data_IF_734500466076
#
_entry.id   IF_734500466076
#
_cell.length_a   1.000
_cell.length_b   1.000
_cell.length_c   1.000
_cell.angle_alpha   90.00
_cell.angle_beta   90.00
_cell.angle_gamma   90.00
#
_symmetry.space_group_name_H-M   'P 1'
#
loop_
_entity.id
_entity.type
_entity.pdbx_description
1 polymer ?
#
# COMPACT_ATOMS: atom_id res chain seq x y z
N UNK A 1 -32.78 40.35 33.16
CA UNK A 1 -33.07 38.94 31.83
C UNK A 1 -31.84 39.31 31.42
N UNK A 2 -30.37 38.87 31.56
CA UNK A 2 -29.52 38.61 30.72
C UNK A 2 -28.69 37.59 31.83
N UNK A 3 -28.68 36.13 31.00
CA UNK A 3 -28.04 34.80 31.77
C UNK A 3 -27.82 33.83 30.93
N UNK A 4 -26.78 33.44 31.00
CA UNK A 4 -26.31 32.47 30.29
C UNK A 4 -26.01 31.59 28.52
N UNK A 5 -24.92 32.36 27.89
CA UNK A 5 -24.24 31.27 27.27
C UNK A 5 -23.05 32.15 26.67
N UNK A 6 -21.39 31.43 27.13
CA UNK A 6 -21.14 30.40 26.64
C UNK A 6 -19.36 30.18 27.06
N UNK A 7 -19.59 29.09 28.05
CA UNK A 7 -18.06 28.82 28.76
C UNK A 7 -18.32 27.51 28.56
N UNK A 8 -17.93 26.43 27.86
CA UNK A 8 -17.26 25.19 27.37
C UNK A 8 -17.05 24.10 26.76
N UNK A 9 -16.43 25.38 25.82
CA UNK A 9 -15.59 24.84 24.24
C UNK A 9 -14.06 24.85 24.78
N UNK A 10 -13.80 25.55 25.54
CA UNK A 10 -12.20 25.47 25.77
C UNK A 10 -11.59 24.17 26.71
N UNK A 11 -12.18 23.49 27.20
CA UNK A 11 -11.67 22.47 28.33
C UNK A 11 -11.43 20.97 27.76
N UNK A 12 -11.82 20.91 26.02
CA UNK A 12 -12.14 19.47 25.24
C UNK A 12 -11.24 19.40 24.66
N UNK A 13 -10.18 20.33 24.13
CA UNK A 13 -9.36 20.16 23.06
C UNK A 13 -7.96 19.60 23.69
N UNK A 14 -7.36 20.33 25.37
CA UNK A 14 -6.06 19.41 25.90
C UNK A 14 -6.22 17.98 26.57
N UNK A 15 -7.29 17.42 26.48
CA UNK A 15 -7.96 16.47 27.25
C UNK A 15 -7.58 15.38 25.72
N UNK A 16 -8.02 15.59 24.68
CA UNK A 16 -8.08 14.62 23.48
C UNK A 16 -6.58 14.49 23.00
N UNK A 17 -5.52 15.30 23.04
CA UNK A 17 -4.16 15.65 23.19
C UNK A 17 -3.46 14.65 24.22
N UNK A 18 -3.61 14.77 24.95
CA UNK A 18 -2.63 14.18 26.26
C UNK A 18 -3.36 12.19 26.20
N UNK A 19 -4.92 12.38 25.58
CA UNK A 19 -5.25 11.11 25.38
C UNK A 19 -4.41 9.91 24.32
N UNK A 20 -3.86 10.62 23.13
CA UNK A 20 -3.51 10.54 21.97
C UNK A 20 -1.65 10.52 22.21
N UNK A 21 -1.21 10.96 22.93
CA UNK A 21 0.07 11.46 23.63
C UNK A 21 0.56 9.91 24.53
N UNK A 22 -0.51 9.52 25.19
CA UNK A 22 -0.75 7.75 26.25
C UNK A 22 -0.78 7.18 25.01
N UNK A 23 -0.85 6.81 24.40
CA UNK A 23 -1.51 5.76 23.12
C UNK A 23 0.01 5.70 22.02
N UNK A 24 0.48 6.58 21.57
CA UNK A 24 1.68 6.51 21.13
C UNK A 24 2.77 5.86 21.63
N UNK A 25 2.98 5.86 23.26
CA UNK A 25 4.30 5.62 23.71
C UNK A 25 4.29 3.85 23.64
N UNK A 26 2.86 3.03 23.99
CA UNK A 26 3.04 1.65 23.21
C UNK A 26 3.82 1.83 22.03
N UNK A 27 3.30 2.11 21.14
CA UNK A 27 3.22 1.99 19.80
C UNK A 27 4.99 2.41 19.61
N UNK A 28 5.25 3.02 19.87
CA UNK A 28 7.00 3.15 19.70
C UNK A 28 7.69 1.74 20.44
N UNK A 29 7.25 1.78 21.50
CA UNK A 29 7.97 0.28 22.31
C UNK A 29 8.05 -0.99 21.32
N UNK A 30 6.95 -1.28 20.88
CA UNK A 30 6.23 -2.20 19.70
C UNK A 30 7.38 -2.10 18.72
N UNK A 31 7.77 -0.97 18.12
CA UNK A 31 8.45 -0.80 17.34
C UNK A 31 9.56 -1.03 17.36
N UNK A 32 10.62 -0.67 18.62
CA UNK A 32 11.71 -0.53 19.38
C UNK A 32 11.93 -2.25 19.41
N UNK A 33 10.85 -3.26 20.17
CA UNK A 33 11.43 -4.43 20.15
C UNK A 33 11.18 -5.34 18.93
N UNK A 34 10.36 -4.88 18.07
CA UNK A 34 11.20 -5.05 16.39
C UNK A 34 11.75 -4.83 15.71
N UNK A 35 12.37 -4.12 16.06
CA UNK A 35 13.44 -3.44 15.70
C UNK A 35 15.05 -4.53 16.16
N UNK A 36 14.64 -4.46 17.55
CA UNK A 36 15.77 -5.38 18.29
C UNK A 36 15.43 -6.75 17.93
N UNK A 37 14.41 -7.27 17.67
CA UNK A 37 14.41 -8.38 16.89
C UNK A 37 14.86 -8.85 15.98
N UNK A 38 14.81 -7.89 14.72
CA UNK A 38 15.53 -7.75 13.36
C UNK A 38 16.75 -8.07 13.28
N UNK A 39 17.30 -7.21 14.60
CA UNK A 39 18.75 -6.47 14.94
C UNK A 39 19.40 -7.94 14.98
N UNK A 40 18.64 -9.30 15.79
CA UNK A 40 19.39 -10.27 16.44
C UNK A 40 19.49 -11.14 15.46
N UNK A 41 18.51 -11.31 14.19
CA UNK A 41 18.64 -12.21 13.18
C UNK A 41 18.73 -11.90 11.82
N UNK A 42 19.54 -10.30 11.99
CA UNK A 42 20.22 -9.74 10.50
C UNK A 42 21.85 -9.73 10.77
N UNK A 43 22.67 -8.83 9.73
CA UNK A 43 23.99 -8.83 10.12
C UNK A 43 24.49 -7.06 10.65
N UNK A 44 24.97 -7.65 11.84
CA UNK A 44 24.78 -6.12 12.55
C UNK A 44 25.37 -4.97 11.67
N UNK A 45 25.14 -4.68 10.82
CA UNK A 45 25.57 -3.90 9.66
C UNK A 45 24.02 -3.24 9.02
N UNK A 46 22.95 -4.16 9.21
CA UNK A 46 22.33 -3.43 7.60
C UNK A 46 22.18 -1.95 7.89
N UNK A 47 21.87 -1.21 6.79
CA UNK A 47 21.66 0.33 7.00
C UNK A 47 20.71 0.69 7.27
N UNK A 48 19.39 0.01 6.84
CA UNK A 48 17.76 0.10 7.26
C UNK A 48 17.61 0.17 8.46
N UNK A 49 18.09 -0.71 9.19
CA UNK A 49 17.78 -0.93 10.49
C UNK A 49 18.59 0.06 11.55
N UNK A 50 20.25 0.24 11.02
CA UNK A 50 20.67 1.55 11.63
C UNK A 50 19.57 2.35 11.39
N UNK A 51 19.37 3.46 10.22
CA UNK A 51 18.19 4.43 10.23
C UNK A 51 17.38 4.62 10.76
N UNK A 52 16.37 3.09 11.21
CA UNK A 52 15.24 3.16 11.66
C UNK A 52 15.90 3.18 13.34
N UNK A 53 16.71 2.89 13.83
CA UNK A 53 17.32 2.88 15.23
C UNK A 53 17.63 4.23 15.07
N UNK A 54 18.25 5.06 14.84
CA UNK A 54 18.23 6.91 14.56
C UNK A 54 17.50 7.61 14.65
N UNK A 55 16.46 6.92 13.55
CA UNK A 55 15.10 7.77 13.82
C UNK A 55 14.04 7.42 14.84
N UNK A 56 14.17 5.96 15.59
CA UNK A 56 13.22 5.92 16.78
C UNK A 56 14.19 6.66 18.17
N UNK A 57 15.64 6.90 17.99
CA UNK A 57 16.59 8.00 19.12
C UNK A 57 15.51 9.14 18.95
N UNK A 58 15.30 9.84 17.68
CA UNK A 58 14.64 11.08 18.02
C UNK A 58 13.36 11.23 17.74
N UNK A 59 12.67 10.04 17.63
CA UNK A 59 11.21 10.36 18.35
C UNK A 59 10.88 9.76 19.75
N UNK A 60 11.75 9.11 20.70
CA UNK A 60 12.50 9.01 21.71
C UNK A 60 12.50 10.41 22.47
N UNK A 61 13.04 11.64 21.96
CA UNK A 61 13.70 12.74 22.10
C UNK A 61 12.37 13.56 22.07
N UNK A 62 11.59 13.58 21.01
CA UNK A 62 10.79 14.75 20.73
C UNK A 62 9.56 14.01 21.75
N UNK A 63 9.18 13.21 22.17
CA UNK A 63 8.14 12.02 23.50
C UNK A 63 8.79 13.18 25.07
N UNK A 64 10.12 13.75 25.29
CA UNK A 64 10.60 14.11 26.21
C UNK A 64 10.50 15.45 26.50
N UNK A 65 10.18 16.33 25.19
CA UNK A 65 9.83 18.44 25.34
C UNK A 65 8.88 18.38 25.90
N UNK A 66 8.84 19.24 27.13
CA UNK A 66 8.19 19.92 27.88
C UNK A 66 7.32 20.99 26.96
N UNK A 67 6.31 20.74 27.07
CA UNK A 67 4.96 21.92 26.27
C UNK A 67 5.04 21.88 24.70
N UNK A 68 5.60 20.46 24.55
CA UNK A 68 5.39 20.24 22.75
C UNK A 68 4.10 19.84 22.75
N UNK A 69 3.03 20.67 22.19
CA UNK A 69 2.11 19.94 21.58
C UNK A 69 2.85 19.18 20.35
N UNK A 70 3.02 17.82 20.41
CA UNK A 70 3.19 16.07 19.83
C UNK A 70 2.58 16.40 18.85
N UNK A 71 3.05 17.40 17.44
CA UNK A 71 1.93 17.54 16.55
C UNK A 71 1.97 16.66 15.54
N UNK A 72 1.11 15.65 15.87
CA UNK A 72 0.68 14.83 14.97
C UNK A 72 1.58 14.64 13.48
N UNK A 73 1.26 15.70 12.80
CA UNK A 73 2.28 16.23 12.56
C UNK A 73 3.95 15.56 11.96
N UNK A 74 4.41 15.70 13.14
CA UNK A 74 5.62 15.54 13.46
C UNK A 74 6.31 14.27 13.96
N UNK A 75 5.63 13.79 14.46
CA UNK A 75 5.28 12.58 15.30
C UNK A 75 5.45 11.41 14.10
N UNK A 76 4.14 11.61 13.46
CA UNK A 76 3.62 10.94 12.42
C UNK A 76 4.63 10.15 11.43
N UNK A 77 5.23 11.47 10.96
CA UNK A 77 5.90 11.12 9.55
C UNK A 77 7.34 10.43 10.15
N UNK A 78 7.96 10.97 11.10
CA UNK A 78 8.96 10.12 12.04
C UNK A 78 8.82 8.10 12.20
N UNK A 79 7.54 8.37 12.49
CA UNK A 79 7.08 7.12 13.06
C UNK A 79 7.11 6.24 12.01
N UNK A 80 6.41 7.14 10.43
CA UNK A 80 6.34 6.12 9.91
C UNK A 80 7.78 5.66 8.67
N UNK A 81 8.75 6.59 9.30
CA UNK A 81 9.73 6.17 8.13
C UNK A 81 10.64 5.49 9.19
N UNK A 82 10.70 5.01 10.55
CA UNK A 82 11.54 4.37 11.25
C UNK A 82 10.28 3.07 10.93
N UNK A 83 9.14 2.73 10.70
CA UNK A 83 8.32 1.63 10.54
C UNK A 83 8.82 1.08 9.35
N UNK A 84 8.61 2.08 8.02
CA UNK A 84 9.31 1.73 6.51
C UNK A 84 10.49 0.93 6.40
N UNK A 85 11.61 1.55 6.76
CA UNK A 85 12.96 1.07 7.28
C UNK A 85 12.71 -0.49 7.65
N UNK A 86 12.56 -0.69 8.97
CA UNK A 86 12.63 -1.65 9.62
C UNK A 86 11.71 -2.91 8.89
N UNK A 87 10.13 -2.73 7.90
CA UNK A 87 9.49 -3.11 7.26
C UNK A 87 9.90 -3.82 5.93
N UNK A 88 11.07 -3.14 5.34
CA UNK A 88 11.87 -3.23 4.43
C UNK A 88 12.94 -4.24 4.51
N UNK A 89 13.40 -4.01 5.79
CA UNK A 89 14.47 -5.27 6.30
C UNK A 89 13.41 -6.62 6.22
N UNK A 90 12.04 -6.75 6.88
CA UNK A 90 11.84 -8.01 7.15
C UNK A 90 11.34 -8.53 5.68
N UNK A 91 10.59 -7.57 4.56
CA UNK A 91 10.20 -8.29 3.65
C UNK A 91 10.75 -8.52 2.53
N UNK A 92 12.29 -8.01 2.87
CA UNK A 92 13.52 -8.81 1.90
C UNK A 92 13.50 -9.78 2.44
N UNK A 93 14.04 -10.15 3.84
CA UNK A 93 13.79 -11.52 4.35
C UNK A 93 13.24 -12.66 3.76
N UNK A 94 11.51 -12.04 3.68
CA UNK A 94 10.63 -13.41 2.89
C UNK A 94 11.04 -13.56 1.53
N UNK A 95 11.65 -12.34 1.09
CA UNK A 95 12.14 -12.49 -0.43
C UNK A 95 13.00 -13.23 -0.40
N UNK A 96 13.90 -13.40 -0.21
CA UNK A 96 15.14 -14.12 -0.21
C UNK A 96 14.78 -15.48 0.01
N UNK A 97 14.20 -15.21 1.09
CA UNK A 97 13.37 -17.28 2.20
C UNK A 97 12.38 -17.68 0.90
N UNK A 98 12.23 -17.23 -0.84
CA UNK A 98 11.10 -17.30 -1.11
C UNK A 98 9.27 -17.24 -1.00
N UNK A 99 9.57 -16.92 0.03
CA UNK A 99 8.09 -16.92 1.28
C UNK A 99 7.70 -18.51 1.24
N UNK A 100 7.92 -19.11 2.45
CA UNK A 100 8.19 -19.74 3.29
C UNK A 100 7.37 -20.24 3.49
N UNK A 101 6.36 -21.49 3.18
CA UNK A 101 5.15 -22.13 3.02
C UNK A 101 4.19 -21.94 4.66
N UNK A 102 5.43 -22.65 5.17
CA UNK A 102 4.71 -22.97 7.08
C UNK A 102 4.67 -21.39 7.71
N UNK A 103 5.48 -20.36 7.37
CA UNK A 103 5.58 -19.29 8.09
C UNK A 103 4.90 -17.77 7.43
N UNK A 104 5.11 -17.95 5.83
CA UNK A 104 4.57 -16.28 5.06
C UNK A 104 3.21 -15.97 5.36
N UNK A 105 2.34 -16.92 5.18
CA UNK A 105 1.11 -15.77 5.44
C UNK A 105 0.99 -14.93 6.12
N UNK A 106 1.19 -15.94 7.51
CA UNK A 106 0.99 -14.73 8.95
C UNK A 106 1.80 -13.75 9.11
N UNK A 107 3.27 -13.78 8.52
CA UNK A 107 3.85 -12.98 8.78
C UNK A 107 3.73 -11.60 7.35
N UNK A 108 3.14 -12.01 6.36
CA UNK A 108 2.69 -10.90 5.20
C UNK A 108 1.12 -10.17 5.78
N UNK A 109 0.51 -11.18 6.48
CA UNK A 109 -0.41 -10.31 7.12
C UNK A 109 -0.01 -9.64 8.29
N UNK A 110 0.80 -9.89 9.18
CA UNK A 110 1.18 -8.80 9.78
C UNK A 110 2.09 -7.67 9.30
N UNK A 111 3.06 -7.82 8.35
CA UNK A 111 3.46 -6.46 7.95
C UNK A 111 2.32 -5.76 7.18
N UNK A 112 1.41 -6.22 6.06
CA UNK A 112 0.27 -5.58 5.62
C UNK A 112 -0.33 -4.69 7.12
N UNK A 113 -0.70 -5.25 8.04
CA UNK A 113 -0.73 -4.70 9.05
C UNK A 113 -0.31 -3.35 9.66
N UNK A 114 0.97 -3.89 10.16
CA UNK A 114 2.00 -2.77 10.61
C UNK A 114 1.90 -1.63 9.09
N UNK A 115 2.23 -2.26 8.08
CA UNK A 115 2.52 -0.85 7.17
C UNK A 115 1.06 0.55 7.11
N UNK A 116 0.04 -0.08 7.54
CA UNK A 116 -1.37 0.01 7.81
C UNK A 116 -1.85 0.73 8.59
N UNK A 117 -0.58 0.74 9.88
CA UNK A 117 -0.64 1.54 11.13
C UNK A 117 -0.80 2.96 10.99
N UNK A 118 0.18 3.74 10.14
CA UNK A 118 0.13 5.36 10.12
C UNK A 118 -1.27 5.66 9.76
N UNK A 119 -1.78 5.16 9.39
CA UNK A 119 -3.07 5.66 8.38
C UNK A 119 -3.74 5.90 9.41
N UNK A 120 -4.37 4.49 9.71
CA UNK A 120 -4.67 4.52 11.83
C UNK A 120 -4.52 4.87 12.90
N UNK A 121 -3.45 5.48 12.57
CA UNK A 121 -2.63 6.50 13.80
C UNK A 121 -3.50 7.86 13.40
N UNK A 122 -3.41 7.85 12.51
CA UNK A 122 -4.33 9.53 11.86
C UNK A 122 -5.82 9.46 12.28
N UNK A 123 -6.30 8.50 11.87
CA UNK A 123 -7.96 8.38 11.92
C UNK A 123 -8.23 8.40 13.18
N UNK A 124 -7.44 7.44 14.40
CA UNK A 124 -7.67 7.65 15.95
C UNK A 124 -7.21 8.57 16.49
N UNK A 125 -6.47 9.27 15.54
CA UNK A 125 -6.48 10.91 16.46
C UNK A 125 -7.16 12.07 16.90
N UNK A 126 -8.97 11.80 16.47
CA UNK A 126 -9.02 12.62 16.92
C UNK A 126 -9.45 13.96 16.17
N UNK A 127 -8.51 14.08 15.28
CA UNK A 127 -8.48 15.40 14.70
C UNK A 127 -8.97 15.95 13.40
N UNK A 128 -9.80 15.14 12.46
CA UNK A 128 -10.54 15.16 11.42
C UNK A 128 -9.52 15.33 10.54
N UNK A 129 -8.26 15.22 10.51
CA UNK A 129 -7.03 15.47 9.47
C UNK A 129 -7.11 14.27 8.25
N UNK A 130 -6.97 14.51 7.02
CA UNK A 130 -6.54 13.38 6.50
C UNK A 130 -5.23 12.73 6.72
N UNK A 131 -5.21 11.88 6.05
CA UNK A 131 -3.45 11.21 6.44
C UNK A 131 -2.45 11.97 5.29
N UNK A 132 -3.38 11.88 4.16
CA UNK A 132 -2.59 13.23 2.94
C UNK A 132 -1.64 14.16 3.19
N UNK A 133 -2.71 15.12 4.34
CA UNK A 133 -2.29 16.11 4.92
C UNK A 133 -1.07 15.91 6.08
N UNK A 134 -1.22 14.84 6.98
CA UNK A 134 -0.33 14.51 8.11
C UNK A 134 1.21 14.19 7.65
N UNK A 135 0.92 12.80 7.26
CA UNK A 135 1.86 11.69 6.55
C UNK A 135 2.59 12.69 5.28
N UNK A 136 1.81 13.55 4.28
CA UNK A 136 2.21 14.25 3.13
C UNK A 136 2.16 12.60 1.97
N UNK A 137 2.15 13.27 0.75
CA UNK A 137 2.66 12.60 -0.43
C UNK A 137 2.96 11.26 -0.43
N UNK A 138 4.42 11.75 -0.61
CA UNK A 138 5.79 10.76 -0.53
C UNK A 138 5.51 9.59 0.45
N UNK A 139 5.01 9.98 1.20
CA UNK A 139 4.86 8.50 2.88
C UNK A 139 3.80 7.61 2.32
N UNK A 140 2.70 8.09 2.35
CA UNK A 140 1.30 8.05 1.55
C UNK A 140 1.81 6.69 0.37
N UNK A 141 2.26 7.82 -0.96
CA UNK A 141 2.49 6.77 -2.32
C UNK A 141 3.68 5.72 -1.38
N UNK A 142 4.61 5.77 -0.84
CA UNK A 142 5.65 4.87 -0.54
C UNK A 142 4.86 3.73 0.59
N UNK A 143 3.90 3.99 1.36
CA UNK A 143 3.14 2.89 2.23
C UNK A 143 2.01 2.43 1.61
N UNK A 144 1.71 2.22 0.19
CA UNK A 144 0.48 2.25 -0.63
C UNK A 144 1.53 1.19 -1.88
N UNK A 145 2.62 1.67 -2.06
CA UNK A 145 3.48 0.79 -2.68
C UNK A 145 3.69 -0.10 -2.43
N UNK A 146 4.44 -0.26 -0.90
CA UNK A 146 5.45 -1.24 -0.13
C UNK A 146 3.86 -2.44 -0.11
N UNK A 147 2.58 -2.11 0.56
CA UNK A 147 1.90 -3.15 0.65
C UNK A 147 1.40 -3.90 -0.82
N UNK A 148 1.59 -3.00 -1.82
CA UNK A 148 1.01 -3.76 -3.01
C UNK A 148 2.21 -4.35 -3.79
N UNK A 149 3.27 -4.06 -3.34
CA UNK A 149 5.04 -4.84 -4.18
C UNK A 149 4.49 -6.05 -3.05
N UNK A 150 4.59 -6.26 -1.90
CA UNK A 150 4.67 -7.12 -0.95
C UNK A 150 3.50 -7.91 -1.26
N UNK A 151 2.37 -7.77 -1.71
CA UNK A 151 1.01 -8.59 -2.11
C UNK A 151 1.28 -9.13 -3.62
N UNK A 152 1.83 -8.43 -4.23
CA UNK A 152 2.34 -8.93 -5.48
C UNK A 152 3.61 -9.80 -5.53
N UNK A 153 4.59 -9.97 -4.47
CA UNK A 153 5.26 -10.70 -4.48
C UNK A 153 4.98 -12.10 -3.67
N UNK A 154 4.16 -11.90 -2.75
CA UNK A 154 3.71 -13.24 -2.07
C UNK A 154 3.13 -13.79 -3.10
N UNK A 155 1.56 -13.20 -3.70
CA UNK A 155 1.02 -13.71 -4.54
C UNK A 155 1.56 -14.26 -6.05
N UNK A 156 2.98 -13.46 -6.31
CA UNK A 156 3.56 -14.58 -7.61
C UNK A 156 4.45 -15.79 -7.06
N UNK A 157 4.90 -15.69 -5.76
CA UNK A 157 5.18 -16.77 -5.53
C UNK A 157 4.41 -18.18 -5.29
N UNK A 158 3.25 -17.82 -4.73
CA UNK A 158 2.29 -18.77 -4.37
C UNK A 158 1.36 -19.17 -5.23
N UNK A 159 1.08 -18.61 -6.51
CA UNK A 159 0.85 -19.01 -7.35
C UNK A 159 1.21 -20.32 -8.45
N UNK A 160 2.90 -20.53 -8.38
CA UNK A 160 3.39 -21.40 -9.08
C UNK A 160 3.24 -22.79 -8.08
N UNK A 161 2.67 -22.94 -6.45
CA UNK A 161 2.56 -23.96 -5.54
C UNK A 161 0.55 -24.60 -6.04
N UNK A 162 0.86 -25.60 -6.78
CA UNK A 162 -0.30 -25.95 -7.26
C UNK A 162 -1.09 -26.69 -6.14
N UNK A 163 -0.61 -27.26 -4.98
CA UNK A 163 -1.47 -27.83 -4.12
C UNK A 163 -2.03 -26.24 -2.67
N UNK A 164 -1.21 -25.52 -2.63
CA UNK A 164 -2.02 -24.32 -1.89
C UNK A 164 -2.75 -24.03 -3.11
N UNK A 165 -2.99 -23.52 -4.39
CA UNK A 165 -3.79 -22.78 -4.86
C UNK A 165 -4.86 -23.79 -4.48
N UNK A 166 -5.27 -25.20 -4.80
CA UNK A 166 -6.11 -25.45 -4.67
C UNK A 166 -7.12 -25.53 -3.38
N UNK A 167 -6.35 -25.42 -2.20
CA UNK A 167 -7.12 -25.10 -0.61
C UNK A 167 -7.45 -23.82 -0.39
N UNK A 168 -6.51 -22.64 -1.21
CA UNK A 168 -6.45 -21.48 -0.58
C UNK A 168 -6.88 -19.90 -1.60
N UNK A 169 -7.57 -20.76 -2.60
CA UNK A 169 -8.28 -19.64 -3.96
C UNK A 169 -8.96 -18.74 -3.11
N UNK A 170 -9.51 -18.35 -2.09
CA UNK A 170 -10.48 -16.96 -1.97
C UNK A 170 -9.32 -16.15 -1.19
N UNK A 171 -8.74 -17.18 -0.30
CA UNK A 171 -7.47 -16.06 0.46
C UNK A 171 -6.61 -15.18 -0.67
N UNK A 172 -6.15 -16.27 -1.99
CA UNK A 172 -5.61 -15.73 -2.91
C UNK A 172 -5.94 -14.30 -3.36
N UNK A 173 -7.16 -14.84 -3.99
CA UNK A 173 -8.27 -13.58 -4.13
C UNK A 173 -8.40 -12.53 -3.03
N UNK A 174 -8.47 -12.87 -1.85
CA UNK A 174 -8.49 -11.77 -1.52
C UNK A 174 -7.30 -10.76 -1.67
N UNK A 175 -6.11 -11.31 -1.11
CA UNK A 175 -4.78 -10.79 -1.72
C UNK A 175 -4.63 -10.19 -2.72
N UNK A 176 -4.88 -10.58 -3.89
CA UNK A 176 -5.12 -9.87 -5.16
C UNK A 176 -5.97 -8.41 -5.27
N UNK A 177 -7.18 -8.80 -4.46
CA UNK A 177 -8.03 -7.04 -4.40
C UNK A 177 -7.37 -6.59 -3.99
N UNK A 178 -6.56 -6.64 -2.48
CA UNK A 178 -6.04 -5.70 -1.79
C UNK A 178 -4.65 -5.16 -2.66
N UNK A 179 -3.86 -6.23 -3.17
CA UNK A 179 -2.81 -5.80 -3.49
C UNK A 179 -3.15 -4.47 -5.03
N UNK A 180 -3.88 -5.09 -5.85
CA UNK A 180 -4.52 -4.14 -7.00
C UNK A 180 -4.90 -3.04 -6.33
N UNK A 181 -5.58 -2.76 -4.89
CA UNK A 181 -5.97 -1.73 -5.05
C UNK A 181 -5.18 -0.72 -3.98
N UNK A 182 -4.21 -1.12 -3.48
CA UNK A 182 -2.91 -0.36 -3.02
C UNK A 182 -2.17 -0.29 -4.21
N UNK A 183 -2.01 -0.69 -4.89
CA UNK A 183 -1.16 -0.03 -6.42
C UNK A 183 -2.18 0.62 -6.99
N UNK A 184 -3.21 0.52 -7.41
CA UNK A 184 -4.54 1.85 -8.31
C UNK A 184 -4.03 3.03 -7.39
N UNK A 185 -4.52 3.07 -6.13
CA UNK A 185 -4.30 4.13 -4.97
C UNK A 185 -2.87 4.94 -5.11
N UNK A 186 -1.90 3.97 -5.02
CA UNK A 186 -0.31 5.00 -4.84
C UNK A 186 -0.68 5.25 -6.62
N UNK A 187 -0.74 4.85 -7.51
CA UNK A 187 -0.81 5.42 -8.70
C UNK A 187 -1.76 6.92 -9.10
N UNK A 188 -2.60 6.50 -8.24
CA UNK A 188 -3.26 7.61 -8.09
C UNK A 188 -2.85 9.20 -7.62
N UNK A 189 -2.24 9.06 -6.45
CA UNK A 189 -1.55 10.06 -5.80
C UNK A 189 -0.69 11.44 -6.19
N UNK A 190 -0.30 11.00 -7.48
CA UNK A 190 0.26 11.70 -8.62
C UNK A 190 -0.16 12.32 -10.12
N UNK A 191 -1.68 11.17 -9.79
CA UNK A 191 -2.41 11.50 -11.44
C UNK A 191 -2.99 13.36 -11.03
N UNK A 192 -2.21 14.42 -11.83
CA UNK A 192 -3.05 15.62 -11.96
C UNK A 192 -4.15 15.16 -12.48
N UNK A 193 -5.76 16.17 -12.15
CA UNK A 193 -6.13 16.43 -12.94
C UNK A 193 -6.53 17.73 -13.72
N UNK A 194 -5.39 18.32 -14.08
CA UNK A 194 -5.25 19.53 -14.39
C UNK A 194 -3.90 19.61 -15.47
N UNK A 195 -3.83 19.02 -16.68
CA UNK A 195 -2.71 18.98 -17.95
C UNK A 195 -2.02 20.34 -17.83
N UNK A 196 -2.23 21.63 -16.90
CA UNK A 196 -2.23 22.77 -17.18
C UNK A 196 -1.22 23.65 -16.49
N UNK A 197 -0.86 22.95 -15.32
CA UNK A 197 0.32 23.63 -14.62
C UNK A 197 1.40 23.86 -15.49
N UNK A 198 1.78 25.19 -15.19
CA UNK A 198 2.81 25.77 -16.44
C UNK A 198 4.03 25.63 -16.17
N UNK A 199 5.16 23.77 -16.09
CA UNK A 199 5.84 23.65 -16.07
C UNK A 199 6.46 23.95 -17.62
N UNK A 200 7.62 24.43 -17.50
CA UNK A 200 8.47 24.95 -18.76
C UNK A 200 9.43 23.76 -18.97
N UNK A 201 9.11 22.82 -19.11
CA UNK A 201 9.98 21.26 -19.20
C UNK A 201 10.60 21.49 -20.58
N UNK A 202 11.89 21.51 -20.67
CA UNK A 202 13.40 21.59 -21.46
C UNK A 202 13.01 19.91 -22.78
N UNK A 203 12.72 19.19 -21.98
CA UNK A 203 12.15 17.81 -22.90
C UNK A 203 10.25 17.19 -22.64
N UNK A 204 9.85 17.18 -24.13
CA UNK A 204 8.61 17.28 -24.20
C UNK A 204 7.97 15.88 -23.79
N UNK A 205 9.11 14.51 -23.38
CA UNK A 205 9.01 13.28 -22.63
C UNK A 205 8.40 13.26 -21.54
N UNK A 206 9.79 13.93 -20.63
CA UNK A 206 9.67 14.36 -19.27
C UNK A 206 8.21 15.00 -18.69
N UNK A 207 8.17 15.67 -19.70
CA UNK A 207 6.36 16.54 -19.40
C UNK A 207 5.66 15.59 -19.28
N UNK A 208 5.10 14.51 -20.63
CA UNK A 208 4.14 13.96 -20.86
C UNK A 208 4.46 12.66 -19.42
N UNK A 209 5.37 12.39 -19.11
CA UNK A 209 5.13 11.55 -18.13
C UNK A 209 4.85 12.01 -16.76
N UNK A 210 5.63 13.24 -16.18
CA UNK A 210 4.91 14.05 -15.27
C UNK A 210 3.12 14.11 -15.57
N UNK A 211 2.66 14.84 -16.89
CA UNK A 211 1.16 14.95 -16.50
C UNK A 211 0.42 13.28 -16.53
N UNK A 212 1.35 12.58 -16.77
CA UNK A 212 0.67 10.99 -16.85
C UNK A 212 0.67 10.66 -15.11
N UNK A 213 1.53 11.09 -14.62
CA UNK A 213 1.63 10.94 -12.94
C UNK A 213 3.06 9.96 -13.00
N UNK A 214 3.84 9.99 -13.67
CA UNK A 214 5.29 9.14 -13.88
C UNK A 214 5.88 9.53 -13.16
N UNK A 215 6.60 9.18 -12.04
CA UNK A 215 8.14 10.14 -11.40
C UNK A 215 9.09 9.20 -11.48
N UNK A 216 8.43 7.88 -10.98
CA UNK A 216 9.94 6.71 -10.93
C UNK A 216 9.61 5.71 -11.77
N UNK A 217 10.69 4.79 -11.99
CA UNK A 217 10.79 3.34 -12.20
C UNK A 217 9.38 2.63 -11.86
N UNK A 218 9.65 3.01 -10.40
CA UNK A 218 8.27 1.93 -9.23
C UNK A 218 7.12 2.29 -10.03
N UNK A 219 6.58 3.57 -10.64
CA UNK A 219 5.04 3.76 -11.19
C UNK A 219 4.99 2.85 -12.34
N UNK A 220 5.89 2.20 -13.09
CA UNK A 220 6.06 1.33 -14.01
C UNK A 220 5.93 -0.03 -13.86
N UNK A 221 6.90 -0.35 -12.66
CA UNK A 221 6.46 -1.75 -12.01
C UNK A 221 4.87 -1.95 -11.21
N UNK A 222 4.78 -0.79 -10.52
CA UNK A 222 3.19 -0.74 -10.10
C UNK A 222 2.16 -1.09 -11.35
N UNK A 223 1.97 -0.34 -12.22
CA UNK A 223 1.08 -0.60 -13.69
C UNK A 223 1.46 -2.32 -14.19
N UNK A 224 2.76 -2.49 -13.88
CA UNK A 224 3.18 -4.13 -14.46
C UNK A 224 2.14 -4.80 -13.22
N UNK A 225 2.79 -5.01 -11.86
CA UNK A 225 2.14 -5.71 -11.14
C UNK A 225 0.99 -5.41 -10.93
N UNK A 226 0.29 -4.36 -10.99
CA UNK A 226 -1.21 -4.67 -11.03
C UNK A 226 -1.81 -5.01 -12.29
N UNK A 227 -1.43 -5.31 -13.47
CA UNK A 227 -1.76 -5.87 -15.00
C UNK A 227 -1.77 -7.40 -14.12
N UNK A 228 -0.32 -8.20 -13.72
CA UNK A 228 -0.66 -9.35 -13.41
C UNK A 228 -1.47 -10.01 -12.30
N UNK A 229 -1.59 -9.21 -11.25
CA UNK A 229 -2.30 -9.53 -10.18
C UNK A 229 -3.78 -9.55 -11.09
N UNK A 230 -4.22 -8.69 -11.62
CA UNK A 230 -5.70 -8.79 -13.08
C UNK A 230 -5.57 -10.14 -13.12
N UNK A 231 -4.32 -10.15 -14.12
CA UNK A 231 -4.64 -11.55 -14.70
C UNK A 231 -4.43 -12.30 -13.80
N UNK A 232 -3.93 -12.88 -13.40
CA UNK A 232 -3.90 -14.09 -12.11
C UNK A 232 -5.22 -13.89 -11.34
N UNK A 233 -5.81 -12.96 -11.11
CA UNK A 233 -7.41 -13.01 -10.83
C UNK A 233 -8.03 -13.40 -11.58
N UNK A 234 -8.40 -13.00 -12.95
CA UNK A 234 -9.58 -13.88 -13.91
C UNK A 234 -8.89 -15.51 -14.18
N UNK A 235 -7.77 -15.62 -14.15
CA UNK A 235 -7.38 -17.03 -14.41
C UNK A 235 -7.29 -17.89 -13.40
N UNK A 236 -7.32 -17.36 -12.42
CA UNK A 236 -7.33 -18.54 -11.27
C UNK A 236 -8.67 -18.55 -10.12
N UNK A 237 -9.05 -16.81 -10.34
CA UNK A 237 -10.41 -17.34 -9.36
C UNK A 237 -11.68 -16.78 -9.96
N UNK A 238 -11.73 -16.90 -11.32
CA UNK A 238 -12.99 -16.86 -11.92
C UNK A 238 -13.97 -17.99 -12.27
N UNK A 239 -12.25 -19.01 -12.69
CA UNK A 239 -12.90 -19.86 -13.75
C UNK A 239 -13.60 -21.01 -12.44
N UNK A 240 -13.06 -20.67 -10.84
CA UNK A 240 -13.89 -21.66 -10.03
C UNK A 240 -15.92 -21.02 -10.26
N UNK A 241 -15.73 -20.12 -10.72
CA UNK A 241 -17.44 -19.15 -11.00
C UNK A 241 -17.90 -20.83 -12.24
N UNK A 242 -16.94 -21.42 -13.10
CA UNK A 242 -18.04 -21.67 -14.15
C UNK A 242 -17.88 -23.13 -13.70
N UNK A 243 -17.02 -23.70 -13.03
CA UNK A 243 -17.16 -24.89 -12.22
C UNK A 243 -17.97 -25.31 -11.05
N UNK A 244 -18.02 -24.40 -10.20
CA UNK A 244 -18.98 -24.48 -9.11
C UNK A 244 -20.36 -24.81 -10.01
N UNK A 245 -20.72 -23.86 -10.53
CA UNK A 245 -22.20 -23.32 -11.23
C UNK A 245 -22.55 -24.89 -12.18
N UNK A 246 -21.36 -25.16 -12.47
CA UNK A 246 -22.03 -27.15 -12.97
C UNK A 246 -22.03 -27.83 -12.06
N UNK A 247 -21.34 -27.97 -10.71
CA UNK A 247 -21.87 -28.83 -9.98
C UNK A 247 -22.50 -28.28 -8.46
N UNK A 248 -24.15 -28.50 -9.44
CA UNK A 248 -25.38 -27.69 -8.64
C UNK A 248 -25.37 -27.89 -7.29
N UNK A 249 -25.13 -26.92 -6.63
CA UNK A 249 -25.59 -27.12 -5.34
C UNK A 249 -25.74 -25.36 -4.93
N UNK A 250 -27.30 -25.61 -5.03
CA UNK A 250 -28.38 -24.58 -4.82
C UNK A 250 -28.26 -24.30 -3.40
N UNK A 251 -28.73 -22.94 -2.46
CA UNK A 251 -28.86 -22.42 -1.57
C UNK A 251 -27.36 -21.54 -1.02
N UNK A 252 -27.39 -20.40 -0.06
CA UNK A 252 -28.36 -19.96 0.55
C UNK A 252 -27.91 -17.86 0.29
N UNK A 253 -29.24 -17.43 0.43
CA UNK A 253 -28.94 -16.04 0.45
C UNK A 253 -27.83 -15.56 1.64
N UNK A 254 -26.76 -14.53 0.81
CA UNK A 254 -25.94 -13.92 2.02
C UNK A 254 -26.67 -12.26 1.60
N UNK A 255 -26.75 -11.45 2.26
CA UNK A 255 -27.61 -10.00 2.75
C UNK A 255 -25.89 -8.77 1.87
N UNK A 256 -26.52 -7.98 0.92
CA UNK A 256 -26.05 -7.14 0.99
C UNK A 256 -25.22 -6.30 1.42
N UNK A 257 -23.68 -6.23 1.93
CA UNK A 257 -23.05 -5.59 2.59
C UNK A 257 -22.71 -4.43 1.82
N UNK A 258 -23.84 -3.54 2.38
CA UNK A 258 -23.57 -2.32 1.25
C UNK A 258 -22.57 -0.91 2.42
N UNK A 259 -21.11 -0.94 2.01
CA UNK A 259 -20.66 0.31 2.49
C UNK A 259 -19.32 0.41 1.78
N UNK A 260 -19.41 1.18 0.76
CA UNK A 260 -18.29 1.51 0.27
C UNK A 260 -16.58 0.78 -0.41
N UNK A 261 -17.54 -0.23 -1.59
CA UNK A 261 -16.47 -0.37 -2.38
C UNK A 261 -17.00 -1.07 -4.05
N UNK A 262 -16.76 0.39 -4.96
CA UNK A 262 -16.92 -0.15 -6.15
C UNK A 262 -16.17 -1.33 -6.61
N UNK A 263 -17.03 -2.59 -6.70
CA UNK A 263 -16.28 -4.01 -6.67
C UNK A 263 -14.99 -4.06 -8.00
N UNK A 264 -13.84 -3.91 -7.69
CA UNK A 264 -12.98 -3.93 -8.46
C UNK A 264 -12.80 -4.58 -9.50
N UNK A 265 -12.63 -4.56 -11.06
CA UNK A 265 -13.51 -4.72 -11.87
C UNK A 265 -11.89 -5.47 -12.65
N UNK A 266 -11.11 -6.41 -11.73
CA UNK A 266 -10.04 -7.27 -12.67
C UNK A 266 -9.75 -7.14 -13.66
N UNK A 267 -10.18 -6.73 -14.96
CA UNK A 267 -10.51 -6.78 -16.36
C UNK A 267 -10.18 -5.50 -16.82
N UNK A 268 -11.02 -4.61 -16.28
CA UNK A 268 -11.03 -3.19 -16.89
C UNK A 268 -9.85 -2.71 -16.26
N UNK A 269 -9.65 -2.97 -14.60
CA UNK A 269 -8.33 -1.98 -14.41
C UNK A 269 -6.90 -3.17 -14.79
N UNK A 270 -6.97 -3.88 -14.96
CA UNK A 270 -5.70 -4.75 -15.34
C UNK A 270 -5.49 -4.38 -17.08
N UNK A 271 -6.50 -4.20 -17.66
CA UNK A 271 -6.07 -3.54 -18.82
C UNK A 271 -5.81 -1.96 -19.40
N UNK A 272 -6.37 -1.50 -18.48
CA UNK A 272 -6.12 0.25 -18.55
C UNK A 272 -4.72 0.19 -18.27
N UNK A 273 -4.25 -0.67 -16.68
CA UNK A 273 -2.89 -0.45 -16.24
C UNK A 273 -1.73 -1.19 -17.28
N UNK A 274 -1.96 -2.39 -17.98
CA UNK A 274 -1.05 -2.72 -19.00
C UNK A 274 -1.02 -1.69 -19.83
N UNK A 275 -2.29 -1.32 -20.51
CA UNK A 275 -1.91 -0.23 -21.70
C UNK A 275 -1.45 0.88 -21.26
N UNK A 276 -1.56 1.40 -20.18
CA UNK A 276 -0.75 2.61 -20.13
C UNK A 276 0.78 2.45 -20.00
N UNK A 277 0.79 1.50 -19.28
CA UNK A 277 2.80 0.58 -19.42
C UNK A 277 3.02 0.41 -20.70
N UNK A 278 2.15 0.28 -21.72
CA UNK A 278 2.99 -0.21 -23.41
C UNK A 278 2.98 1.11 -24.24
N UNK A 279 1.96 1.73 -23.60
CA UNK A 279 2.27 3.73 -24.04
C UNK A 279 3.67 4.12 -23.96
N UNK A 280 3.54 4.02 -22.83
CA UNK A 280 5.01 4.81 -21.85
C UNK A 280 6.12 4.26 -21.95
N UNK A 281 6.26 3.20 -22.09
CA UNK A 281 7.22 2.54 -22.18
C UNK A 281 7.58 2.49 -23.83
N UNK A 282 6.87 2.28 -24.61
CA UNK A 282 6.75 2.25 -26.40
C UNK A 282 7.39 3.85 -26.94
N UNK A 283 6.55 4.64 -25.95
CA UNK A 283 6.74 5.94 -26.31
C UNK A 283 7.76 7.40 -25.92
N UNK A 284 7.45 7.88 -24.58
CA UNK A 284 8.31 8.51 -23.91
C UNK A 284 9.41 7.77 -23.32
N UNK A 285 9.85 6.28 -23.23
CA UNK A 285 10.77 5.80 -22.34
C UNK A 285 10.98 4.98 -23.15
N UNK A 286 10.65 4.88 -25.09
CA UNK A 286 11.47 3.82 -26.02
C UNK A 286 12.72 3.77 -25.70
N UNK A 287 13.98 4.82 -25.84
CA UNK A 287 15.10 4.41 -24.95
C UNK A 287 15.28 4.03 -24.04
N UNK A 288 14.66 3.44 -22.89
CA UNK A 288 15.34 2.78 -22.18
C UNK A 288 15.14 1.59 -21.87
N UNK A 289 14.80 0.60 -22.74
CA UNK A 289 14.64 -0.54 -22.99
C UNK A 289 13.88 -1.55 -22.34
N UNK A 290 12.84 -0.80 -21.61
CA UNK A 290 11.12 -1.80 -20.86
C UNK A 290 10.83 -2.76 -21.97
N UNK A 291 10.97 -4.19 -20.95
CA UNK A 291 10.06 -4.85 -21.87
C UNK A 291 8.84 -4.78 -21.90
N UNK A 292 7.85 -4.82 -23.17
CA UNK A 292 6.54 -4.85 -23.53
C UNK A 292 6.03 -6.27 -23.97
N UNK A 293 6.54 -7.27 -23.86
CA UNK A 293 6.26 -8.30 -24.13
C UNK A 293 5.24 -8.91 -23.29
N UNK A 294 5.38 -9.07 -22.20
CA UNK A 294 4.74 -9.56 -20.78
C UNK A 294 3.19 -8.76 -20.88
N UNK A 295 3.66 -7.24 -20.73
CA UNK A 295 2.08 -6.81 -21.04
C UNK A 295 1.47 -6.90 -22.21
N UNK A 296 2.09 -6.90 -23.47
CA UNK A 296 1.26 -7.18 -24.34
C UNK A 296 0.90 -8.45 -24.35
N UNK A 297 1.24 -9.60 -23.98
CA UNK A 297 0.80 -11.15 -24.18
C UNK A 297 -0.94 -10.92 -23.06
N UNK A 298 -0.89 -10.15 -21.02
CA UNK A 298 -1.49 -9.86 -20.33
C UNK A 298 -2.82 -9.15 -21.08
N UNK A 299 -2.33 -7.83 -22.11
CA UNK A 299 -3.44 -7.30 -22.68
C UNK A 299 -4.15 -8.13 -23.73
N UNK A 300 -3.97 -8.73 -24.31
CA UNK A 300 -4.20 -9.91 -25.22
C UNK A 300 -5.64 -10.67 -25.06
N UNK A 301 -4.71 -11.60 -23.25
CA UNK A 301 -5.78 -12.32 -22.56
C UNK A 301 -7.52 -11.49 -22.13
N UNK A 302 -6.76 -9.75 -21.80
CA UNK A 302 -8.43 -8.93 -21.01
C UNK A 302 -8.89 -8.93 -22.21
N UNK A 303 -8.26 -8.51 -23.35
CA UNK A 303 -8.96 -8.42 -24.74
C UNK A 303 -9.97 -9.55 -25.74
N UNK A 304 -9.08 -10.21 -25.38
CA UNK A 304 -10.07 -12.14 -25.84
C UNK A 304 -11.24 -12.26 -25.07
N UNK A 305 -11.52 -11.97 -23.80
CA UNK A 305 -12.39 -12.20 -22.84
C UNK A 305 -13.70 -11.26 -23.02
N UNK A 306 -13.63 -10.50 -23.81
CA UNK A 306 -14.34 -9.59 -24.25
C UNK A 306 -15.35 -10.15 -25.37
N UNK A 307 -15.32 -11.02 -26.22
CA UNK A 307 -16.09 -12.16 -26.78
C UNK A 307 -16.48 -13.33 -26.81
#
# INVERSE_FOLDING_TARGET
MASHVTVEAEAAFPMAEAGFAARLHPRLSGLKERLSRCSRDGEASDTFLTQAAATLERLADLCKEPGANCTLSRFLPLYTQALLDITYFEENQLVNEDFPEESSLGKVEELINALSEPERLVIESSTSQEPLTVLGMELLECLYWRRGALLYMFCHTVKERKEWLEEKTDSLKKFLYSGVHYLVKMLGFRSSDNPNEGFLYEDANTARLVCEGIFSDIHLLAMMYCGEMCYWGLKYCEKEKEQRQNTGAESSDDPPDSLHSQVLDFRETGEKMVQKYITVCEGPLKSHNWDTKNAKRILDFFQHLAI
#
